data_IF_265195000403
#
_entry.id   IF_265195000403
#
_cell.length_a   1.000
_cell.length_b   1.000
_cell.length_c   1.000
_cell.angle_alpha   90.00
_cell.angle_beta   90.00
_cell.angle_gamma   90.00
#
_symmetry.space_group_name_H-M   'P 1'
#
loop_
_entity.id
_entity.type
_entity.pdbx_description
1 polymer ?
#
# COMPACT_ATOMS: atom_id res chain seq x y z
N UNK A 1 17.85 12.73 -69.00
CA UNK A 1 17.07 13.34 -68.15
C UNK A 1 17.36 12.30 -66.81
N UNK A 2 18.14 12.28 -65.62
CA UNK A 2 17.92 11.48 -64.58
C UNK A 2 17.18 11.90 -63.82
N UNK A 3 15.87 10.65 -63.68
CA UNK A 3 14.73 10.87 -62.70
C UNK A 3 15.69 10.81 -60.85
N UNK A 4 16.00 11.06 -60.45
CA UNK A 4 16.34 11.31 -58.93
C UNK A 4 15.13 10.78 -58.05
N UNK A 5 14.27 9.59 -57.49
CA UNK A 5 13.49 9.67 -56.91
C UNK A 5 14.03 9.30 -54.99
N UNK A 6 13.97 10.43 -54.85
CA UNK A 6 14.17 11.02 -53.50
C UNK A 6 13.12 9.72 -52.33
N UNK A 7 13.38 8.69 -51.67
CA UNK A 7 12.42 8.10 -50.71
C UNK A 7 12.73 8.67 -49.32
N UNK A 8 11.68 9.00 -49.13
CA UNK A 8 11.27 10.22 -47.68
C UNK A 8 11.18 8.84 -47.00
N UNK A 9 11.82 8.65 -46.57
CA UNK A 9 12.10 7.76 -45.23
C UNK A 9 11.41 8.51 -43.75
N UNK A 10 9.99 8.43 -43.55
CA UNK A 10 9.61 8.95 -42.52
C UNK A 10 9.83 8.49 -41.09
N UNK A 11 10.89 9.09 -40.42
CA UNK A 11 11.17 9.01 -39.34
C UNK A 11 10.37 8.89 -38.22
N UNK A 12 9.21 8.12 -38.34
CA UNK A 12 8.39 8.42 -37.17
C UNK A 12 9.08 8.04 -36.14
N UNK A 13 9.53 8.94 -34.83
CA UNK A 13 9.88 8.92 -33.53
C UNK A 13 8.75 8.58 -32.67
N UNK A 14 8.96 7.23 -32.57
CA UNK A 14 7.78 6.08 -31.35
C UNK A 14 8.73 7.33 -29.91
N UNK A 15 7.61 8.25 -29.60
CA UNK A 15 8.27 8.87 -28.14
C UNK A 15 8.17 7.65 -26.74
N UNK A 16 8.89 7.40 -27.14
CA UNK A 16 8.83 5.92 -25.42
C UNK A 16 8.67 7.07 -24.22
N UNK A 17 7.24 6.89 -24.06
CA UNK A 17 6.93 7.21 -22.52
C UNK A 17 8.00 6.46 -21.82
N UNK A 18 8.70 7.13 -21.00
CA UNK A 18 9.20 6.66 -20.00
C UNK A 18 8.75 5.90 -18.89
N UNK A 19 9.39 4.91 -18.69
CA UNK A 19 8.30 4.00 -17.64
C UNK A 19 8.76 4.44 -16.20
N UNK A 20 8.12 4.64 -15.80
CA UNK A 20 7.77 4.69 -14.10
C UNK A 20 8.52 3.69 -13.51
N UNK A 21 10.03 4.19 -12.99
CA UNK A 21 10.87 3.28 -12.86
C UNK A 21 10.39 2.71 -11.01
N UNK A 22 9.96 1.46 -11.33
CA UNK A 22 9.22 -0.01 -10.69
C UNK A 22 10.26 -0.47 -10.01
N UNK A 23 11.69 0.03 -9.76
CA UNK A 23 12.59 -0.30 -8.82
C UNK A 23 12.77 -0.53 -7.46
N UNK A 24 11.80 0.08 -6.88
CA UNK A 24 11.81 -0.09 -5.48
C UNK A 24 10.24 -0.93 -4.98
N UNK A 25 9.86 -1.23 -5.89
CA UNK A 25 8.41 -2.03 -5.87
C UNK A 25 9.11 -3.73 -5.01
N UNK A 26 9.56 -3.85 -4.17
CA UNK A 26 9.69 -4.79 -3.75
C UNK A 26 8.91 -6.30 -2.90
N UNK A 27 8.86 -7.44 -3.17
CA UNK A 27 8.06 -8.18 -2.79
C UNK A 27 6.47 -8.50 -2.82
N UNK A 28 6.27 -8.17 -3.95
CA UNK A 28 5.54 -7.83 -4.53
C UNK A 28 4.09 -9.26 -4.54
N UNK A 29 3.00 -9.12 -4.14
CA UNK A 29 2.21 -10.68 -3.96
C UNK A 29 0.51 -9.95 -4.19
N UNK A 30 -0.11 -10.89 -4.55
CA UNK A 30 -1.77 -10.67 -5.79
C UNK A 30 -2.55 -11.87 -5.02
N UNK A 31 -3.51 -10.84 -4.74
CA UNK A 31 -4.79 -11.52 -4.29
C UNK A 31 -5.96 -11.56 -5.20
N UNK A 32 -6.64 -11.84 -4.86
CA UNK A 32 -8.55 -12.10 -6.28
C UNK A 32 -8.88 -10.74 -6.47
N UNK A 33 -8.66 -9.49 -5.72
CA UNK A 33 -9.22 -7.97 -5.97
C UNK A 33 -7.88 -6.87 -5.80
N UNK A 34 -6.98 -7.54 -4.68
CA UNK A 34 -5.52 -6.77 -5.02
C UNK A 34 -4.47 -6.94 -4.90
N UNK A 35 -3.25 -6.27 -5.11
CA UNK A 35 -1.91 -6.35 -4.99
C UNK A 35 -1.34 -5.66 -3.92
N UNK A 36 -0.76 -6.28 -2.95
CA UNK A 36 0.08 -5.93 -1.86
C UNK A 36 1.80 -5.79 -2.71
N UNK A 37 2.57 -4.92 -2.01
CA UNK A 37 4.25 -4.78 -2.58
C UNK A 37 4.58 -3.69 -1.18
N UNK A 38 6.26 -3.88 -1.18
CA UNK A 38 7.13 -2.83 -0.04
C UNK A 38 7.36 -1.80 -1.34
N UNK A 39 7.14 -0.71 -0.59
CA UNK A 39 7.92 0.55 -1.46
C UNK A 39 8.53 1.45 -0.36
N UNK A 40 9.41 2.48 0.00
CA UNK A 40 10.08 3.17 0.92
C UNK A 40 9.83 3.11 2.24
N UNK A 41 9.80 1.38 2.46
CA UNK A 41 9.49 1.18 3.36
C UNK A 41 8.40 0.53 4.37
N UNK A 42 7.58 0.93 3.85
CA UNK A 42 5.97 0.79 3.60
C UNK A 42 5.58 -0.25 3.00
N UNK A 43 4.50 -1.05 3.47
CA UNK A 43 3.75 -2.01 2.78
C UNK A 43 2.54 -1.58 2.00
N UNK A 44 2.04 -1.24 1.00
CA UNK A 44 1.13 -0.99 0.03
C UNK A 44 0.39 -1.77 -0.34
N UNK A 45 -1.01 -1.08 -0.29
CA UNK A 45 -2.03 -2.43 -1.08
C UNK A 45 -2.84 -1.01 -2.39
N UNK A 46 -3.06 -1.89 -3.40
CA UNK A 46 -3.80 -1.22 -4.39
C UNK A 46 -4.95 -2.18 -5.09
N UNK A 47 -5.88 -1.95 -5.96
CA UNK A 47 -7.06 -2.62 -6.14
C UNK A 47 -6.26 -3.15 -7.36
N UNK A 48 -6.45 -4.32 -7.80
CA UNK A 48 -5.98 -4.94 -9.22
C UNK A 48 -6.46 -4.59 -10.41
N UNK A 49 -7.69 -3.39 -10.51
CA UNK A 49 -8.19 -2.68 -11.25
C UNK A 49 -7.25 -1.63 -11.80
N UNK A 50 -6.52 -0.87 -10.67
CA UNK A 50 -5.87 0.05 -10.47
C UNK A 50 -6.43 1.11 -10.03
N UNK A 51 -5.76 2.39 -9.79
CA UNK A 51 -6.47 3.19 -8.45
C UNK A 51 -5.45 3.91 -7.71
N UNK A 52 -5.87 4.32 -6.42
CA UNK A 52 -5.12 4.58 -5.50
C UNK A 52 -4.52 3.88 -4.23
N UNK A 53 -3.22 3.37 -3.93
CA UNK A 53 -3.03 2.71 -3.18
C UNK A 53 -3.03 3.17 -1.84
N UNK A 54 -3.07 1.97 -1.01
CA UNK A 54 -3.14 2.69 0.34
C UNK A 54 -2.03 2.22 1.12
N UNK A 55 -1.61 3.14 2.15
CA UNK A 55 -0.50 2.65 2.86
C UNK A 55 -0.44 1.64 4.15
N UNK A 56 -0.51 0.60 4.46
CA UNK A 56 -0.92 0.14 5.59
C UNK A 56 -0.09 0.59 7.29
N UNK A 57 1.06 0.68 7.05
CA UNK A 57 1.42 1.47 8.51
C UNK A 57 0.79 2.42 8.53
N UNK A 58 0.60 3.46 7.92
CA UNK A 58 -0.58 4.63 8.53
C UNK A 58 -1.75 4.13 8.83
N UNK A 59 -2.39 3.56 8.15
CA UNK A 59 -3.50 3.26 8.73
C UNK A 59 -3.86 2.01 9.79
N UNK A 60 -2.77 1.35 9.90
CA UNK A 60 -2.73 0.75 10.94
C UNK A 60 -2.48 1.85 12.61
N UNK A 61 -2.36 2.71 12.54
CA UNK A 61 -1.83 3.95 13.40
C UNK A 61 -3.01 4.76 13.42
N UNK A 62 -3.80 5.03 12.60
CA UNK A 62 -4.77 6.13 12.58
C UNK A 62 -5.63 5.27 13.12
N UNK A 63 -5.77 3.75 13.06
CA UNK A 63 -7.22 2.50 13.33
C UNK A 63 -6.85 2.49 14.78
N UNK A 64 -5.82 2.83 15.70
CA UNK A 64 -5.27 2.57 16.57
C UNK A 64 -5.56 0.71 16.68
N UNK A 65 -4.97 -0.15 15.44
CA UNK A 65 -4.77 -1.45 15.41
C UNK A 65 -3.84 -2.51 16.26
N UNK A 66 -3.27 -1.36 16.60
CA UNK A 66 -1.48 -2.05 17.89
C UNK A 66 -0.43 -1.30 17.37
N UNK A 67 0.51 -1.97 17.60
CA UNK A 67 1.67 -1.34 18.08
C UNK A 67 2.20 -1.76 16.54
N UNK A 68 3.49 -0.69 16.04
CA UNK A 68 4.34 -0.75 14.69
C UNK A 68 5.72 -0.98 15.64
N UNK A 69 6.11 -2.20 14.99
CA UNK A 69 7.26 -2.24 15.25
C UNK A 69 8.80 -2.36 13.65
N UNK A 70 9.48 -1.47 13.74
CA UNK A 70 10.72 -1.82 13.38
C UNK A 70 11.59 -0.30 13.36
N UNK A 71 11.49 0.17 12.11
CA UNK A 71 12.72 1.25 11.96
C UNK A 71 11.46 2.19 10.92
N UNK A 72 12.07 3.61 11.46
CA UNK A 72 10.99 4.47 10.42
C UNK A 72 10.95 4.63 9.18
N UNK A 73 10.23 4.87 8.34
CA UNK A 73 9.63 4.78 7.06
C UNK A 73 10.36 5.68 6.34
N UNK A 74 10.09 5.41 4.95
CA UNK A 74 10.84 7.14 4.10
C UNK A 74 9.79 8.62 4.53
N UNK A 75 8.12 8.00 4.18
CA UNK A 75 7.39 9.42 4.17
C UNK A 75 7.13 10.10 2.94
N UNK A 76 7.51 9.42 1.77
CA UNK A 76 7.00 9.63 0.96
C UNK A 76 5.61 9.71 0.04
N UNK A 77 4.65 10.91 0.45
CA UNK A 77 3.22 10.73 0.28
C UNK A 77 2.49 11.57 0.03
N UNK A 78 2.95 12.87 -0.97
CA UNK A 78 2.88 14.01 -1.68
C UNK A 78 3.20 12.92 -2.93
N UNK A 79 1.56 12.64 -3.78
CA UNK A 79 1.84 12.38 -5.62
C UNK A 79 0.10 12.21 -5.60
N UNK A 80 0.15 11.63 -7.03
CA UNK A 80 0.73 11.46 -7.71
C UNK A 80 1.76 12.35 -8.36
N UNK A 81 2.89 12.43 -8.89
CA UNK A 81 3.53 13.31 -9.74
C UNK A 81 2.81 13.46 -10.87
N UNK A 82 2.39 14.61 -11.00
CA UNK A 82 1.77 15.08 -12.39
C UNK A 82 2.33 15.58 -13.25
N UNK A 83 2.42 14.95 -14.91
CA UNK A 83 3.43 15.22 -15.89
C UNK A 83 2.98 17.25 -16.25
N UNK A 84 3.93 17.77 -16.64
CA UNK A 84 3.81 18.85 -17.42
C UNK A 84 5.39 19.21 -18.28
N UNK A 85 4.41 18.87 -19.48
CA UNK A 85 5.67 19.71 -20.83
C UNK A 85 5.55 21.14 -20.86
N UNK A 86 6.77 21.75 -21.34
CA UNK A 86 7.17 22.66 -21.58
C UNK A 86 7.22 23.53 -22.53
N UNK A 87 7.09 24.51 -22.92
CA UNK A 87 7.49 24.92 -24.10
C UNK A 87 8.81 24.90 -25.15
N UNK A 88 9.69 24.96 -24.69
CA UNK A 88 11.08 24.00 -25.05
C UNK A 88 11.29 22.72 -25.16
N UNK A 89 9.74 21.55 -24.95
CA UNK A 89 9.82 20.54 -24.99
C UNK A 89 10.80 19.63 -23.45
N UNK A 90 10.74 20.53 -22.95
CA UNK A 90 11.18 20.18 -21.38
C UNK A 90 9.93 19.30 -21.05
N UNK A 91 10.45 18.38 -19.63
CA UNK A 91 8.96 18.39 -18.69
C UNK A 91 9.10 18.49 -17.17
N UNK A 92 8.48 18.73 -16.71
CA UNK A 92 8.44 18.52 -15.14
C UNK A 92 7.69 18.03 -14.90
N UNK A 93 7.52 17.53 -13.62
CA UNK A 93 6.25 16.77 -12.38
C UNK A 93 6.20 17.36 -11.41
N UNK A 94 5.25 18.08 -10.90
CA UNK A 94 4.49 18.46 -10.17
C UNK A 94 3.43 17.51 -8.77
N UNK A 95 3.89 17.28 -8.06
CA UNK A 95 2.84 16.25 -7.17
C UNK A 95 1.41 16.91 -6.41
N UNK A 96 0.85 16.62 -7.15
CA UNK A 96 -1.12 17.77 -6.78
C UNK A 96 -1.55 16.93 -5.78
N UNK A 97 -1.58 15.77 -5.37
CA UNK A 97 -2.31 15.37 -4.17
C UNK A 97 -1.03 15.22 -3.22
N UNK A 98 -2.17 15.01 -1.92
CA UNK A 98 -1.42 15.26 -0.29
C UNK A 98 -2.19 14.21 0.39
N UNK A 99 -1.74 13.45 1.10
CA UNK A 99 -2.30 12.99 2.53
C UNK A 99 -2.93 13.28 3.80
N UNK A 100 -4.71 13.17 4.24
CA UNK A 100 -4.47 13.58 5.48
C UNK A 100 -5.48 12.87 5.99
N UNK A 101 -5.42 12.63 6.92
CA UNK A 101 -6.16 11.90 8.25
C UNK A 101 -7.69 12.30 8.32
N UNK A 102 -8.32 11.44 8.66
CA UNK A 102 -10.14 12.13 9.47
C UNK A 102 -10.13 13.13 10.29
N UNK A 103 -8.97 13.04 10.59
CA UNK A 103 -8.87 14.32 11.69
C UNK A 103 -8.97 15.99 11.22
N UNK A 104 -8.26 15.68 9.77
CA UNK A 104 -7.31 16.92 8.79
C UNK A 104 -6.58 17.01 9.34
N UNK A 105 -5.38 16.15 9.55
CA UNK A 105 -4.27 16.70 10.16
C UNK A 105 -3.43 16.29 8.41
N UNK A 106 -2.62 16.97 8.18
CA UNK A 106 -1.34 16.67 7.25
C UNK A 106 -0.90 15.46 7.60
N UNK A 107 -0.22 14.51 6.95
CA UNK A 107 1.03 13.39 6.44
C UNK A 107 2.12 14.00 6.89
N UNK A 108 2.78 13.59 7.58
CA UNK A 108 4.05 14.00 7.56
C UNK A 108 5.51 13.77 7.15
N UNK A 109 4.78 14.32 5.63
CA UNK A 109 6.25 13.87 4.75
C UNK A 109 7.40 14.44 4.46
N UNK A 110 7.88 13.60 4.36
CA UNK A 110 9.75 13.55 4.62
C UNK A 110 10.12 12.99 5.88
N UNK A 111 9.37 12.77 7.17
CA UNK A 111 9.11 12.08 8.17
C UNK A 111 8.87 10.55 8.14
N UNK A 112 7.67 10.44 7.59
CA UNK A 112 7.30 9.37 7.60
C UNK A 112 6.92 8.67 9.08
N UNK A 113 6.30 7.37 9.33
CA UNK A 113 6.08 6.40 10.14
C UNK A 113 6.79 6.63 11.04
N UNK A 114 6.79 6.90 12.72
CA UNK A 114 7.50 6.34 13.83
C UNK A 114 7.02 5.10 14.13
N UNK A 115 7.90 4.15 14.20
CA UNK A 115 7.08 2.52 15.08
C UNK A 115 7.04 3.39 16.41
N UNK A 116 6.72 2.20 17.11
CA UNK A 116 5.58 2.46 18.30
C UNK A 116 7.22 1.60 19.10
N UNK A 117 7.78 0.90 19.06
CA UNK A 117 8.59 -0.05 19.01
C UNK A 117 9.89 -0.02 17.66
N UNK A 118 10.53 0.48 18.21
CA UNK A 118 12.00 0.94 17.24
C UNK A 118 13.03 -0.76 17.62
N UNK A 119 13.26 -0.86 16.54
CA UNK A 119 13.97 -2.33 16.63
C UNK A 119 14.86 -2.10 14.95
N UNK A 120 15.97 -2.13 15.57
CA UNK A 120 17.14 -1.70 13.74
C UNK A 120 17.24 -3.26 13.63
N UNK A 121 17.48 -3.28 11.95
CA UNK A 121 17.86 -4.44 11.18
C UNK A 121 19.37 -4.91 11.32
N UNK A 122 19.78 -5.26 12.11
CA UNK A 122 21.07 -6.10 11.97
C UNK A 122 21.46 -6.47 11.04
N UNK A 123 22.09 -6.28 9.91
CA UNK A 123 22.96 -7.21 8.98
C UNK A 123 23.18 -8.38 9.35
N UNK A 124 24.23 -8.49 10.60
CA UNK A 124 24.72 -10.05 10.83
C UNK A 124 23.79 -10.36 11.48
N UNK A 125 22.68 -10.34 11.86
CA UNK A 125 21.28 -11.30 11.99
C UNK A 125 20.87 -11.69 11.18
N UNK A 126 20.56 -11.08 10.26
CA UNK A 126 19.99 -11.18 9.12
C UNK A 126 20.68 -11.96 8.29
N UNK A 127 21.94 -11.66 8.37
CA UNK A 127 22.94 -12.97 7.21
C UNK A 127 22.71 -14.13 8.04
N UNK A 128 22.42 -14.05 9.30
CA UNK A 128 22.52 -15.80 9.72
C UNK A 128 20.46 -16.22 9.89
N UNK A 129 20.04 -15.40 8.88
CA UNK A 129 18.86 -15.60 8.71
C UNK A 129 17.50 -15.61 10.37
N UNK A 130 18.41 -14.91 10.97
CA UNK A 130 17.71 -13.97 11.94
C UNK A 130 16.87 -12.44 11.70
N UNK A 131 15.60 -12.72 11.63
CA UNK A 131 14.98 -11.15 11.69
C UNK A 131 14.49 -10.89 12.71
N UNK A 132 15.40 -9.34 13.21
CA UNK A 132 15.22 -8.91 14.75
C UNK A 132 13.98 -8.33 14.80
N UNK A 133 13.42 -7.74 13.90
CA UNK A 133 11.96 -7.21 13.54
C UNK A 133 10.96 -7.86 13.88
N UNK A 134 10.97 -9.13 12.85
CA UNK A 134 9.89 -10.38 13.55
C UNK A 134 10.20 -10.95 14.27
N UNK A 135 11.20 -10.86 15.26
CA UNK A 135 11.30 -11.76 16.68
C UNK A 135 10.98 -10.82 17.26
N UNK A 136 11.07 -9.75 17.16
CA UNK A 136 10.31 -8.30 18.02
C UNK A 136 8.74 -8.56 17.99
N UNK A 137 8.38 -8.54 16.79
CA UNK A 137 7.12 -8.25 16.49
C UNK A 137 6.16 -9.98 16.43
N UNK A 138 6.40 -11.03 17.07
CA UNK A 138 6.03 -12.20 18.02
C UNK A 138 6.04 -12.11 19.09
N UNK A 139 6.92 -11.58 19.82
CA UNK A 139 7.08 -11.54 20.96
C UNK A 139 6.12 -10.63 21.45
N UNK A 140 6.19 -9.29 21.24
CA UNK A 140 5.22 -8.32 21.32
C UNK A 140 3.58 -8.69 20.99
N UNK A 141 3.54 -9.65 19.95
CA UNK A 141 1.96 -9.84 19.58
C UNK A 141 1.55 -11.55 20.41
N UNK A 142 2.34 -12.27 21.34
CA UNK A 142 2.26 -13.24 22.13
C UNK A 142 2.13 -12.78 23.73
N UNK A 143 2.48 -11.50 23.94
CA UNK A 143 2.19 -10.56 25.19
C UNK A 143 0.80 -10.16 25.08
N UNK A 144 0.62 -9.52 23.99
CA UNK A 144 -0.88 -8.67 23.80
C UNK A 144 -2.11 -9.76 23.93
N UNK A 145 -1.84 -10.54 23.04
CA UNK A 145 -2.63 -11.91 23.38
C UNK A 145 -3.20 -12.55 24.56
N UNK A 146 -2.05 -12.55 25.37
CA UNK A 146 -2.39 -12.94 26.73
C UNK A 146 -2.78 -11.67 27.91
N UNK A 147 -2.38 -10.53 27.88
CA UNK A 147 -3.03 -9.26 28.46
C UNK A 147 -4.57 -9.29 27.58
N UNK A 148 -4.55 -9.08 26.51
CA UNK A 148 -5.71 -8.89 25.97
C UNK A 148 -6.70 -9.86 24.98
N UNK A 149 -6.68 -11.11 25.86
CA UNK A 149 -7.66 -11.77 25.15
C UNK A 149 -8.87 -11.56 24.74
N UNK A 150 -8.83 -12.23 22.85
CA UNK A 150 -10.33 -12.19 22.26
C UNK A 150 -11.19 -12.45 22.45
N UNK A 151 -12.16 -11.39 22.76
CA UNK A 151 -13.65 -12.14 23.10
C UNK A 151 -13.84 -12.91 21.57
N UNK A 152 -14.17 -14.48 21.42
CA UNK A 152 -14.50 -14.68 20.56
C UNK A 152 -16.01 -15.30 20.85
N UNK A 153 -16.82 -14.04 19.81
CA UNK A 153 -18.35 -14.31 19.93
C UNK A 153 -18.96 -16.18 19.22
N UNK A 154 -19.66 -17.01 20.00
CA UNK A 154 -19.62 -18.28 19.28
C UNK A 154 -20.93 -17.78 18.20
N UNK A 155 -20.42 -18.30 17.42
CA UNK A 155 -21.54 -18.64 15.86
C UNK A 155 -22.72 -18.57 16.27
N UNK A 156 -23.74 -18.02 15.66
CA UNK A 156 -24.91 -18.05 16.20
C UNK A 156 -25.64 -19.16 15.56
N UNK A 157 -26.08 -19.90 16.12
CA UNK A 157 -27.58 -21.17 15.98
C UNK A 157 -28.14 -20.70 14.76
N UNK A 158 -27.42 -22.02 13.56
CA UNK A 158 -28.64 -22.14 12.30
C UNK A 158 -29.47 -21.61 12.43
N UNK A 159 -30.28 -20.24 11.62
CA UNK A 159 -31.49 -19.91 11.44
C UNK A 159 -32.75 -21.19 10.55
N UNK A 160 -33.50 -21.60 11.09
CA UNK A 160 -34.85 -22.30 10.73
C UNK A 160 -35.16 -21.78 9.49
N UNK A 161 -35.01 -21.96 8.33
CA UNK A 161 -35.21 -21.91 6.82
C UNK A 161 -36.23 -22.92 7.07
N UNK A 162 -37.17 -23.67 7.73
CA UNK A 162 -38.34 -24.74 7.28
C UNK A 162 -39.15 -23.75 6.99
N UNK A 163 -39.45 -22.65 6.99
CA UNK A 163 -40.68 -21.98 6.58
C UNK A 163 -41.52 -21.57 7.72
N UNK A 164 -41.55 -22.64 8.65
CA UNK A 164 -42.53 -22.95 9.67
C UNK A 164 -43.42 -21.95 10.54
N UNK A 165 -42.40 -21.06 10.82
CA UNK A 165 -42.89 -19.83 11.88
C UNK A 165 -43.24 -18.66 10.64
N UNK A 166 -43.68 -18.86 9.28
CA UNK A 166 -44.27 -17.58 8.99
C UNK A 166 -45.24 -17.46 8.23
N UNK A 167 -46.42 -19.04 9.23
CA UNK A 167 -47.60 -18.95 9.24
C UNK A 167 -48.59 -17.52 10.58
N UNK A 168 -47.76 -17.76 11.22
CA UNK A 168 -48.12 -16.98 12.35
C UNK A 168 -47.91 -15.63 12.22
N UNK A 169 -47.00 -14.84 11.64
CA UNK A 169 -46.86 -13.36 11.72
C UNK A 169 -47.61 -12.51 10.13
N UNK A 170 -48.98 -13.67 9.83
CA UNK A 170 -49.61 -12.77 8.97
C UNK A 170 -50.97 -13.14 8.68
N UNK A 171 -51.60 -13.36 9.93
CA UNK A 171 -53.02 -13.71 10.11
C UNK A 171 -53.21 -11.94 10.64
N UNK A 172 -53.75 -11.23 10.49
CA UNK A 172 -54.07 -9.35 10.94
C UNK A 172 -55.42 -9.73 12.13
#
# INVERSE_FOLDING_TARGET
MKKILLVSTLFSSLVTTAQLDARLLRFPDVSATQIAFVYGGDIWIVPKTGGAANRVPWAFQELNLGPIIGERTLGILVGPATGHQLIDGGFITVPDARLYGADGKWFAEGYGIKPDIEVWDDPAQLAKGVDPQLTRAVQEALKLVKERPRTLYPRPKFEDRSARGLKEAFHP
#
